data_IF_951685524294
#
_entry.id   IF_951685524294
#
_cell.length_a   1.000
_cell.length_b   1.000
_cell.length_c   1.000
_cell.angle_alpha   90.00
_cell.angle_beta   90.00
_cell.angle_gamma   90.00
#
_symmetry.space_group_name_H-M   'P 1'
#
loop_
_entity.id
_entity.type
_entity.pdbx_description
1 polymer ?
#
# COMPACT_ATOMS: atom_id res chain seq x y z
N UNK A 1 3.02 13.13 32.21
CA UNK A 1 3.41 11.81 31.15
C UNK A 1 2.68 12.45 29.73
N UNK A 2 3.75 13.50 29.11
CA UNK A 2 3.86 13.87 27.59
C UNK A 2 4.40 12.88 26.94
N UNK A 3 3.46 11.92 25.83
CA UNK A 3 3.77 11.53 25.08
C UNK A 3 4.09 12.41 23.96
N UNK A 4 5.20 12.49 23.07
CA UNK A 4 5.78 13.49 22.32
C UNK A 4 4.57 13.32 20.95
N UNK A 5 3.26 13.73 20.85
CA UNK A 5 2.28 13.66 19.73
C UNK A 5 3.57 13.92 18.03
N UNK A 6 4.74 14.35 18.33
CA UNK A 6 5.43 14.18 16.86
C UNK A 6 5.87 13.13 16.56
N UNK A 7 5.63 11.85 17.32
CA UNK A 7 6.04 10.27 16.90
C UNK A 7 5.32 9.59 16.89
N UNK A 8 4.22 9.95 16.91
CA UNK A 8 2.39 9.11 16.31
C UNK A 8 2.24 9.79 14.80
N UNK A 9 2.29 10.96 14.88
CA UNK A 9 2.19 11.29 13.30
C UNK A 9 3.27 10.88 12.23
N UNK A 10 4.72 10.34 12.96
CA UNK A 10 5.30 9.85 11.37
C UNK A 10 5.37 8.47 11.76
N UNK A 11 5.09 7.90 12.86
CA UNK A 11 4.87 6.57 12.60
C UNK A 11 3.23 6.40 11.58
N UNK A 12 2.14 6.93 11.68
CA UNK A 12 0.91 6.80 10.93
C UNK A 12 1.25 7.67 9.66
N UNK A 13 2.58 8.07 8.81
CA UNK A 13 2.59 8.19 7.84
C UNK A 13 3.10 7.47 7.07
N UNK A 14 4.07 6.71 7.48
CA UNK A 14 4.43 4.93 7.48
C UNK A 14 3.47 4.08 7.03
N UNK A 15 2.47 3.99 6.97
CA UNK A 15 0.97 3.32 6.82
C UNK A 15 0.40 3.40 5.65
N UNK A 16 0.49 5.31 5.18
CA UNK A 16 0.67 5.59 4.07
C UNK A 16 1.36 5.64 2.99
N UNK A 17 2.14 4.98 3.07
CA UNK A 17 3.44 4.80 2.32
C UNK A 17 3.15 3.07 1.61
N UNK A 18 3.56 3.33 0.13
CA UNK A 18 3.69 1.95 -0.66
C UNK A 18 5.13 1.52 0.14
N UNK A 19 4.86 0.14 0.75
CA UNK A 19 5.60 -0.42 1.39
C UNK A 19 7.40 -1.05 0.45
N UNK A 20 7.07 -0.82 -0.72
CA UNK A 20 7.75 -1.47 -1.80
C UNK A 20 8.99 -0.15 -2.23
N UNK A 21 8.27 1.08 -2.42
CA UNK A 21 8.86 2.00 -3.12
C UNK A 21 8.70 3.75 -2.13
N UNK A 22 8.19 3.07 -1.00
CA UNK A 22 7.94 4.75 0.19
C UNK A 22 7.17 5.90 0.11
N UNK A 23 6.60 5.36 -1.60
CA UNK A 23 5.67 6.49 -2.16
C UNK A 23 4.36 6.88 -1.65
N UNK A 24 3.84 8.00 -1.38
CA UNK A 24 2.92 8.14 -0.81
C UNK A 24 1.59 7.81 -1.99
N UNK A 25 0.28 6.80 -0.92
CA UNK A 25 -0.82 6.90 -1.76
C UNK A 25 -1.25 8.22 -2.40
N UNK A 26 -2.03 7.97 -3.75
CA UNK A 26 -2.44 9.27 -4.33
C UNK A 26 -3.51 8.50 -4.95
N UNK A 27 -5.10 9.73 -4.96
CA UNK A 27 -5.98 9.13 -5.51
C UNK A 27 -6.47 9.61 -6.61
N UNK A 28 -5.81 10.47 -7.46
CA UNK A 28 -5.50 11.35 -8.60
C UNK A 28 -4.47 10.08 -9.57
N UNK A 29 -3.64 9.89 -9.10
CA UNK A 29 -2.79 9.03 -10.52
C UNK A 29 -3.14 7.37 -9.70
N UNK A 30 -3.61 6.71 -10.88
CA UNK A 30 -4.11 5.02 -10.61
C UNK A 30 -2.94 4.51 -10.02
N UNK A 31 -1.24 4.81 -10.90
CA UNK A 31 -0.55 4.17 -10.74
C UNK A 31 -0.06 4.07 -8.71
N UNK A 32 -0.25 4.65 -8.49
CA UNK A 32 -0.04 4.77 -6.81
C UNK A 32 -1.24 4.06 -6.23
N UNK A 33 -2.56 3.98 -6.93
CA UNK A 33 -3.70 3.47 -5.91
C UNK A 33 -3.11 2.39 -4.71
N UNK A 34 -3.38 2.10 -3.81
CA UNK A 34 -2.92 1.29 -2.67
C UNK A 34 -3.56 -0.27 -3.10
N UNK A 35 -2.90 -0.92 -3.23
CA UNK A 35 -3.36 -2.44 -3.54
C UNK A 35 -3.31 -3.43 -2.72
N UNK A 36 -4.16 -4.01 -2.35
CA UNK A 36 -3.97 -4.89 -1.00
C UNK A 36 -3.52 -6.93 -1.64
N UNK A 37 -2.34 -7.19 -1.56
CA UNK A 37 -2.40 -8.71 -1.09
C UNK A 37 -3.31 -9.70 -0.83
N UNK A 38 -3.34 -10.58 -1.39
CA UNK A 38 -4.66 -11.49 -0.62
C UNK A 38 -4.23 -12.46 0.70
N UNK A 39 -2.99 -12.78 0.41
CA UNK A 39 -2.24 -13.85 1.50
C UNK A 39 -2.21 -12.74 2.82
N UNK A 40 -1.00 -11.82 2.93
CA UNK A 40 -0.72 -11.25 3.98
C UNK A 40 -0.85 -9.53 4.09
N UNK A 41 -2.04 -9.62 3.16
CA UNK A 41 -2.79 -8.12 3.63
C UNK A 41 -2.35 -6.65 3.57
N UNK A 42 -0.83 -6.92 3.31
CA UNK A 42 0.17 -5.93 3.32
C UNK A 42 0.02 -5.33 1.77
N UNK A 43 0.06 -3.55 1.80
CA UNK A 43 -0.41 -3.15 1.06
C UNK A 43 0.73 -2.15 -0.27
N UNK A 44 0.24 -2.28 -1.29
CA UNK A 44 1.10 -1.37 -1.95
C UNK A 44 1.01 -0.46 -3.19
N UNK A 45 1.40 0.24 -3.90
CA UNK A 45 0.91 0.41 -4.88
C UNK A 45 0.77 -0.06 -6.47
N UNK A 46 -0.30 0.09 -7.16
CA UNK A 46 -0.57 -0.73 -8.22
C UNK A 46 0.49 -0.61 -9.35
N UNK A 47 1.65 0.19 -9.24
CA UNK A 47 2.88 0.21 -10.17
C UNK A 47 3.88 -0.85 -9.43
N UNK A 48 4.11 -0.72 -8.05
CA UNK A 48 4.55 -1.78 -7.56
C UNK A 48 4.33 -3.43 -7.94
N UNK A 49 3.08 -3.32 -7.50
CA UNK A 49 2.31 -4.95 -7.99
C UNK A 49 2.76 -5.27 -9.13
N UNK A 50 2.36 -4.15 -10.90
CA UNK A 50 3.05 -4.60 -11.46
C UNK A 50 4.80 -5.61 -11.60
N UNK A 51 5.62 -5.01 -10.88
CA UNK A 51 6.85 -5.21 -10.92
C UNK A 51 6.82 -6.48 -9.91
N UNK A 52 5.90 -6.66 -9.36
CA UNK A 52 6.26 -7.66 -8.39
C UNK A 52 5.39 -8.83 -8.64
N UNK A 53 4.80 -8.67 -9.99
CA UNK A 53 3.73 -10.15 -10.29
C UNK A 53 4.50 -11.11 -10.42
N UNK A 54 5.73 -11.70 -10.84
CA UNK A 54 6.51 -12.49 -10.63
C UNK A 54 7.34 -13.48 -9.61
N UNK A 55 7.06 -12.17 -8.39
CA UNK A 55 7.15 -12.92 -7.29
C UNK A 55 6.42 -13.52 -6.41
N UNK A 56 7.16 -14.60 -5.68
CA UNK A 56 6.27 -15.49 -5.15
C UNK A 56 5.90 -14.94 -3.66
N UNK A 57 7.04 -14.40 -3.10
CA UNK A 57 6.99 -14.05 -1.27
C UNK A 57 6.87 -12.29 -1.35
N UNK A 58 6.16 -11.73 -0.51
CA UNK A 58 5.46 -10.29 0.07
C UNK A 58 6.93 -9.89 0.26
N UNK A 59 7.63 -8.98 -0.37
CA UNK A 59 8.58 -8.25 0.45
C UNK A 59 8.78 -7.77 1.73
N UNK A 60 7.78 -7.59 2.51
CA UNK A 60 7.61 -7.16 3.86
C UNK A 60 7.79 -8.50 4.79
N UNK A 61 7.37 -9.05 4.76
CA UNK A 61 7.18 -10.69 6.21
C UNK A 61 7.18 -11.63 5.08
N UNK A 62 7.40 -11.89 3.95
CA UNK A 62 8.04 -13.27 3.19
C UNK A 62 7.11 -13.94 3.55
N UNK A 63 5.76 -14.04 3.26
CA UNK A 63 4.90 -14.63 3.21
C UNK A 63 3.92 -15.13 1.89
N UNK A 64 4.20 -16.23 1.29
CA UNK A 64 3.83 -16.58 -0.35
C UNK A 64 2.58 -16.22 -0.72
N UNK A 65 2.93 -15.20 -1.80
CA UNK A 65 1.36 -15.27 -2.54
C UNK A 65 1.10 -15.19 -4.37
N UNK A 66 0.36 -15.77 -4.74
CA UNK A 66 0.33 -15.77 -6.40
C UNK A 66 -0.90 -14.71 -6.60
N UNK A 67 -0.45 -13.69 -7.83
CA UNK A 67 -0.92 -12.96 -8.61
C UNK A 67 -0.84 -12.73 -10.04
N UNK A 68 -0.18 -13.60 -10.25
CA UNK A 68 0.46 -13.65 -12.07
C UNK A 68 -0.60 -13.82 -12.67
N UNK A 69 -1.71 -14.68 -12.37
CA UNK A 69 -2.44 -15.09 -12.63
C UNK A 69 -4.23 -13.90 -12.70
N UNK A 70 -4.02 -13.15 -12.26
CA UNK A 70 -4.93 -12.20 -11.72
C UNK A 70 -4.60 -10.94 -12.04
N UNK A 71 -5.54 -10.39 -13.28
CA UNK A 71 -5.16 -9.02 -13.73
C UNK A 71 -5.62 -7.99 -12.39
N UNK A 72 -4.57 -7.13 -12.64
CA UNK A 72 -4.41 -6.41 -11.30
C UNK A 72 -5.33 -5.22 -11.52
N UNK A 73 -6.41 -4.91 -11.89
CA UNK A 73 -7.79 -4.60 -11.72
C UNK A 73 -8.88 -5.54 -11.40
N UNK A 74 -8.36 -6.71 -10.97
CA UNK A 74 -9.23 -7.47 -10.12
C UNK A 74 -8.56 -7.74 -8.67
N UNK A 75 -7.48 -6.95 -8.53
CA UNK A 75 -7.03 -7.22 -6.93
C UNK A 75 -7.63 -5.93 -6.19
N UNK A 76 -7.47 -6.35 -4.82
CA UNK A 76 -8.16 -5.54 -4.53
C UNK A 76 -7.67 -3.86 -4.09
N UNK A 77 -8.75 -2.72 -4.20
CA UNK A 77 -7.90 -1.44 -4.15
C UNK A 77 -8.53 -1.44 -2.84
N UNK A 78 -7.08 -0.98 -1.42
CA UNK A 78 -7.82 -0.19 -0.45
C UNK A 78 -8.05 0.85 -0.58
N UNK A 79 -9.52 1.04 -0.71
CA UNK A 79 -10.61 2.73 -1.07
C UNK A 79 -10.12 2.92 0.55
N UNK A 80 -10.69 2.36 1.82
CA UNK A 80 -10.07 3.00 3.25
C UNK A 80 -8.80 3.76 3.19
N UNK A 81 -7.84 3.30 2.32
CA UNK A 81 -6.47 3.85 2.73
C UNK A 81 -6.66 5.32 1.20
N UNK A 82 -6.94 5.08 0.68
CA UNK A 82 -6.94 5.82 -0.72
C UNK A 82 -7.55 7.34 -0.07
N UNK A 83 -8.76 6.94 0.50
CA UNK A 83 -9.11 7.87 0.70
C UNK A 83 -9.03 8.79 2.25
N UNK A 84 -8.15 7.88 2.89
CA UNK A 84 -7.40 8.77 3.74
C UNK A 84 -7.03 10.25 3.72
N UNK A 85 -5.95 9.65 2.13
CA UNK A 85 -5.10 10.90 1.81
C UNK A 85 -5.70 12.28 1.15
N UNK A 86 -6.86 11.65 0.71
CA UNK A 86 -7.61 12.61 -0.06
C UNK A 86 -8.31 13.92 0.81
N UNK A 87 -9.21 13.07 2.13
CA UNK A 87 -9.24 13.72 3.18
C UNK A 87 -8.13 14.69 4.11
N UNK A 88 -6.91 14.10 3.84
CA UNK A 88 -5.76 14.96 5.05
C UNK A 88 -5.07 15.69 3.58
N UNK A 89 -5.51 15.96 1.95
CA UNK A 89 -4.76 16.95 1.19
C UNK A 89 -5.60 17.77 1.21
N UNK A 90 -7.00 18.04 1.68
CA UNK A 90 -7.48 19.02 1.59
C UNK A 90 -7.69 19.94 3.00
#
# INVERSE_FOLDING_TARGET
>A
MSWSNQSIQSYYRDFLRCARCSHDFEYENPLYHPITLPTCHHTMCRKCINIIRNETKCPQDQISFEINHTPINQLPTNYPLLMSFYDSSK
#
